data_IF_369977313531
#
_entry.id   IF_369977313531
#
_cell.length_a   1.000
_cell.length_b   1.000
_cell.length_c   1.000
_cell.angle_alpha   90.00
_cell.angle_beta   90.00
_cell.angle_gamma   90.00
#
_symmetry.space_group_name_H-M   'P 1'
#
loop_
_entity.id
_entity.type
_entity.pdbx_description
1 polymer ?
#
# COMPACT_ATOMS: atom_id res chain seq x y z
N UNK A 1 12.64 13.21 -7.81
CA UNK A 1 11.22 11.99 -8.49
C UNK A 1 11.16 11.15 -8.02
N UNK A 2 10.39 10.71 -6.91
CA UNK A 2 10.29 9.35 -6.41
C UNK A 2 10.03 8.36 -7.50
N UNK A 3 10.36 7.52 -7.91
CA UNK A 3 9.77 6.19 -9.23
C UNK A 3 9.33 5.36 -8.60
N UNK A 4 8.18 5.67 -8.33
CA UNK A 4 6.57 5.11 -8.24
C UNK A 4 6.52 4.49 -9.54
N UNK A 5 5.57 3.08 -9.42
CA UNK A 5 5.15 2.30 -10.60
C UNK A 5 3.58 1.49 -9.80
N UNK A 6 2.84 1.31 -10.49
CA UNK A 6 1.52 0.22 -10.00
C UNK A 6 1.67 -1.19 -9.98
N UNK A 7 1.04 -1.29 -8.87
CA UNK A 7 0.97 -2.90 -8.92
C UNK A 7 0.06 -3.76 -9.93
N UNK A 8 1.29 -4.79 -9.99
CA UNK A 8 1.31 -5.81 -11.65
C UNK A 8 -0.08 -6.53 -11.13
N UNK A 9 -0.93 -7.07 -12.02
CA UNK A 9 -1.78 -8.41 -11.36
C UNK A 9 -1.81 -9.36 -10.54
N UNK A 10 -0.20 -9.57 -10.80
CA UNK A 10 0.70 -11.04 -9.72
C UNK A 10 0.71 -10.40 -8.00
N UNK A 11 0.49 -9.06 -7.82
CA UNK A 11 1.22 -8.25 -6.74
C UNK A 11 -0.29 -8.03 -6.03
N UNK A 12 -1.34 -7.67 -7.05
CA UNK A 12 -2.77 -7.30 -6.44
C UNK A 12 -2.81 -8.47 -5.68
N UNK A 13 -2.83 -9.81 -6.63
CA UNK A 13 -3.82 -11.02 -6.19
C UNK A 13 -2.91 -11.20 -4.77
N UNK A 14 -1.66 -11.15 -4.26
CA UNK A 14 -0.58 -11.69 -3.51
C UNK A 14 -1.02 -10.65 -2.18
N UNK A 15 -1.23 -9.57 -2.47
CA UNK A 15 -1.70 -8.57 -1.03
C UNK A 15 -3.17 -9.12 -0.74
N UNK A 16 -4.25 -9.53 -1.90
CA UNK A 16 -5.36 -9.90 -1.54
C UNK A 16 -5.29 -10.90 -0.75
N UNK A 17 -4.46 -11.86 -1.17
CA UNK A 17 -4.29 -12.83 -0.27
C UNK A 17 -4.23 -12.70 1.29
N UNK A 18 -3.18 -11.52 1.30
CA UNK A 18 -2.65 -11.07 3.06
C UNK A 18 -3.76 -9.89 3.55
N UNK A 19 -5.13 -10.33 3.09
CA UNK A 19 -6.10 -9.39 3.80
C UNK A 19 -6.07 -8.48 3.10
N UNK A 20 -5.26 -7.23 2.28
CA UNK A 20 -5.35 -6.04 1.72
C UNK A 20 -6.15 -6.06 0.80
N UNK A 21 -7.22 -4.60 0.76
CA UNK A 21 -8.24 -4.33 -0.70
C UNK A 21 -7.65 -3.13 -0.43
N UNK A 22 -8.38 -2.60 -1.90
CA UNK A 22 -8.37 -1.20 -2.09
C UNK A 22 -9.73 -0.57 -2.76
N UNK A 23 -9.77 0.05 -2.86
CA UNK A 23 -11.03 0.83 -3.33
C UNK A 23 -10.82 0.64 -4.99
N UNK A 24 -10.08 1.24 -5.49
CA UNK A 24 -9.13 1.19 -6.63
C UNK A 24 -7.59 1.21 -6.83
N UNK A 25 -7.51 0.12 -7.36
CA UNK A 25 -6.10 -0.38 -7.46
C UNK A 25 -5.43 0.73 -8.54
N UNK A 26 -6.03 1.15 -9.24
CA UNK A 26 -5.00 2.36 -10.14
C UNK A 26 -4.49 3.63 -9.58
N UNK A 27 -5.21 3.12 -8.64
CA UNK A 27 -4.57 4.90 -7.60
C UNK A 27 -3.93 4.92 -6.82
N UNK A 28 -3.08 2.92 -6.74
CA UNK A 28 -2.25 2.87 -5.36
C UNK A 28 -0.81 2.79 -6.52
N UNK A 29 0.18 4.22 -6.16
CA UNK A 29 1.49 3.79 -6.32
C UNK A 29 2.81 3.23 -5.02
N UNK A 30 3.51 2.11 -6.00
CA UNK A 30 4.29 1.53 -5.23
C UNK A 30 5.79 2.06 -5.45
N UNK A 31 7.04 1.25 -4.52
CA UNK A 31 8.05 1.53 -4.90
C UNK A 31 8.58 0.69 -6.22
N UNK A 32 9.60 0.72 -7.03
CA UNK A 32 10.04 0.07 -7.52
C UNK A 32 10.42 -1.73 -7.06
N UNK A 33 10.59 -1.84 -6.01
CA UNK A 33 11.49 -3.05 -5.00
C UNK A 33 10.28 -3.25 -4.39
N UNK A 34 8.81 -2.92 -4.78
CA UNK A 34 7.41 -3.07 -3.84
C UNK A 34 7.81 -4.68 -3.25
N UNK A 35 7.43 -4.78 -2.11
CA UNK A 35 7.04 -6.54 -1.92
C UNK A 35 5.78 -6.58 -1.30
N UNK A 36 4.59 -7.85 -1.82
CA UNK A 36 3.49 -7.62 -0.75
C UNK A 36 3.43 -7.91 0.43
N UNK A 37 4.16 -7.96 1.14
CA UNK A 37 4.46 -8.07 2.55
C UNK A 37 4.21 -6.37 3.22
N UNK A 38 4.61 -5.52 2.31
CA UNK A 38 4.31 -4.05 2.48
C UNK A 38 3.00 -3.65 3.16
N UNK A 39 1.76 -4.13 2.36
CA UNK A 39 0.54 -3.91 2.59
C UNK A 39 -0.18 -5.22 2.93
N UNK A 40 -0.47 -5.45 4.49
CA UNK A 40 -1.00 -7.09 4.97
C UNK A 40 -2.36 -6.31 5.80
N UNK A 41 -2.88 -7.23 5.22
CA UNK A 41 -5.13 -6.76 6.34
C UNK A 41 -4.86 -5.40 6.13
N UNK A 42 -5.12 -4.75 5.33
CA UNK A 42 -5.17 -3.09 5.36
C UNK A 42 -6.63 -2.74 4.22
N UNK A 43 -7.04 -1.57 4.47
CA UNK A 43 -8.08 -1.12 3.81
C UNK A 43 -7.49 0.30 2.78
N UNK A 44 -7.17 0.72 1.66
CA UNK A 44 -6.74 1.25 1.02
C UNK A 44 -7.41 2.13 0.31
N UNK A 45 -8.03 3.41 0.96
CA UNK A 45 -9.22 4.44 -0.07
C UNK A 45 -8.48 5.41 -0.97
N UNK A 46 -9.05 5.62 -2.07
CA UNK A 46 -8.14 6.83 -3.11
C UNK A 46 -6.86 6.73 -3.24
N UNK A 47 -6.20 8.00 -3.22
CA UNK A 47 -4.72 7.78 -4.12
C UNK A 47 -3.91 7.21 -2.49
N UNK A 48 -3.12 6.34 -3.41
CA UNK A 48 -2.19 6.04 -1.63
C UNK A 48 -0.73 5.92 -2.40
N UNK A 49 0.41 6.80 -1.95
CA UNK A 49 1.77 6.83 -2.49
C UNK A 49 2.70 5.72 -1.35
N UNK A 50 3.32 4.73 -1.56
CA UNK A 50 3.91 4.07 -0.54
C UNK A 50 5.33 4.09 -0.56
N UNK A 51 6.06 4.03 -0.42
CA UNK A 51 7.78 4.36 -0.75
C UNK A 51 8.36 3.05 -0.37
N UNK A 52 9.62 3.15 -0.53
CA UNK A 52 10.24 1.91 -0.28
C UNK A 52 10.59 1.77 1.42
N UNK A 53 10.41 0.56 1.67
CA UNK A 53 10.63 -0.18 2.95
C UNK A 53 9.23 0.67 4.00
N UNK A 54 8.30 1.26 3.47
CA UNK A 54 7.36 1.76 3.80
C UNK A 54 6.43 0.39 4.17
N UNK A 55 5.54 0.68 5.41
CA UNK A 55 4.18 -0.67 5.28
C UNK A 55 3.35 -0.43 6.20
N UNK A 56 2.25 -0.61 5.67
CA UNK A 56 1.10 -0.50 5.96
C UNK A 56 0.23 -1.34 6.84
N UNK A 57 0.19 -1.71 7.68
CA UNK A 57 -0.50 -3.19 8.28
C UNK A 57 -1.82 -3.07 9.38
N UNK A 58 -2.85 -4.08 8.92
CA UNK A 58 -4.11 -4.18 9.63
C UNK A 58 -4.42 -2.54 10.22
N UNK A 59 -4.05 -1.50 8.91
CA UNK A 59 -4.64 0.17 9.67
C UNK A 59 -6.35 0.24 7.76
N UNK A 60 -6.35 1.46 8.05
CA UNK A 60 -7.24 2.27 6.99
C UNK A 60 -6.92 3.07 6.71
N UNK A 61 -6.13 3.53 5.40
CA UNK A 61 -5.52 4.86 4.53
C UNK A 61 -6.43 5.18 3.88
N UNK A 62 -6.92 6.38 3.48
CA UNK A 62 -7.24 7.40 2.74
C UNK A 62 -6.20 8.53 2.30
N UNK A 63 -6.23 8.57 1.02
CA UNK A 63 -5.44 9.60 0.20
C UNK A 63 -4.23 10.23 1.28
N UNK A 64 -3.40 9.26 1.17
CA UNK A 64 -2.20 9.75 1.76
C UNK A 64 -0.85 8.99 1.53
N UNK A 65 0.23 9.94 2.06
CA UNK A 65 0.92 9.32 1.33
C UNK A 65 2.15 8.95 2.26
N UNK A 66 2.74 7.94 2.08
CA UNK A 66 3.66 7.08 3.55
C UNK A 66 5.10 6.78 2.84
N UNK A 67 5.74 7.69 3.57
CA UNK A 67 7.36 8.00 3.55
C UNK A 67 8.42 6.60 4.22
N UNK A 68 9.49 6.96 3.56
CA UNK A 68 10.36 5.66 3.27
C UNK A 68 10.52 5.03 4.95
N UNK A 69 10.42 4.12 4.87
CA UNK A 69 10.68 2.68 5.58
C UNK A 69 9.93 3.24 7.00
N UNK A 70 8.49 4.39 6.94
CA UNK A 70 7.42 4.07 7.72
C UNK A 70 6.73 3.36 8.29
N UNK A 71 6.28 3.18 9.41
CA UNK A 71 5.50 1.97 9.27
C UNK A 71 4.30 2.60 9.82
N UNK A 72 2.72 1.93 9.14
CA UNK A 72 1.66 2.58 9.92
C UNK A 72 0.56 1.05 10.13
N UNK A 73 1.02 1.01 11.46
CA UNK A 73 -0.01 -0.47 12.05
C UNK A 73 -0.54 0.11 13.06
N UNK A 74 -2.17 -0.63 12.88
CA UNK A 74 -3.54 -0.71 13.35
C UNK A 74 -4.07 0.55 13.95
N UNK A 75 -3.77 1.51 12.45
CA UNK A 75 -4.61 2.54 12.63
C UNK A 75 -5.93 2.56 12.00
N UNK A 76 -6.98 3.33 12.78
CA UNK A 76 -8.68 2.52 12.32
C UNK A 76 -8.75 3.61 11.11
N UNK A 77 -8.16 4.29 10.92
CA UNK A 77 -8.33 5.95 9.89
C UNK A 77 -7.16 6.98 9.95
N UNK A 78 -6.65 6.75 8.24
CA UNK A 78 -5.24 7.91 8.35
C UNK A 78 -5.67 8.60 6.96
#
# INVERSE_FOLDING_TARGET
>A
MYPYRKLTPEEIAAVEALGTTAEEWSQIDVPADFTPSQLVASRLEGHIALASGARIINSRVRNYRIGENSLVQSVTAL
#
